data_IF_795635636146
#
_entry.id   IF_795635636146
#
_cell.length_a   1.000
_cell.length_b   1.000
_cell.length_c   1.000
_cell.angle_alpha   90.00
_cell.angle_beta   90.00
_cell.angle_gamma   90.00
#
_symmetry.space_group_name_H-M   'P 1'
#
loop_
_entity.id
_entity.type
_entity.pdbx_description
1 polymer ?
#
# COMPACT_ATOMS: atom_id res chain seq x y z
N UNK A 1 -23.32 0.59 -4.90
CA UNK A 1 -22.93 -0.46 -4.25
C UNK A 1 -22.12 -2.01 -4.36
N UNK A 2 -21.83 -2.38 -5.37
CA UNK A 2 -21.07 -3.45 -5.60
C UNK A 2 -19.68 -3.08 -5.82
N UNK A 3 -19.56 -2.50 -6.64
CA UNK A 3 -18.08 -2.02 -6.83
C UNK A 3 -17.09 -1.73 -5.65
N UNK A 4 -17.61 -1.23 -4.58
CA UNK A 4 -16.67 -1.43 -3.40
C UNK A 4 -16.58 -2.90 -2.94
N UNK A 5 -17.79 -3.39 -2.52
CA UNK A 5 -17.57 -4.86 -2.47
C UNK A 5 -16.84 -5.71 -2.97
N UNK A 6 -16.74 -5.37 -4.63
CA UNK A 6 -15.94 -6.25 -5.37
C UNK A 6 -14.21 -6.23 -5.22
N UNK A 7 -14.02 -4.70 -4.79
CA UNK A 7 -12.74 -3.99 -4.78
C UNK A 7 -12.30 -4.59 -3.15
N UNK A 8 -13.44 -4.71 -2.61
CA UNK A 8 -12.99 -5.18 -0.72
C UNK A 8 -13.21 -6.63 -0.86
N UNK A 9 -13.70 -7.56 -1.83
CA UNK A 9 -13.23 -8.87 -2.16
C UNK A 9 -12.11 -9.58 -2.95
N UNK A 10 -11.88 -9.09 -3.68
CA UNK A 10 -10.48 -8.92 -4.71
C UNK A 10 -9.08 -9.52 -4.28
N UNK A 11 -8.74 -10.46 -4.29
CA UNK A 11 -7.33 -11.21 -4.04
C UNK A 11 -6.54 -10.95 -5.36
N UNK A 12 -5.22 -10.74 -4.99
CA UNK A 12 -3.98 -11.04 -6.05
C UNK A 12 -3.20 -12.31 -6.04
N UNK A 13 -2.77 -12.33 -6.77
CA UNK A 13 -1.92 -13.62 -6.78
C UNK A 13 -0.61 -13.30 -6.71
N UNK A 14 1.05 -13.86 -6.60
CA UNK A 14 2.03 -13.36 -5.74
C UNK A 14 2.79 -13.04 -6.90
N UNK A 15 2.83 -13.76 -8.54
CA UNK A 15 2.86 -13.21 -9.47
C UNK A 15 2.08 -11.71 -9.76
N UNK A 16 0.71 -11.38 -9.67
CA UNK A 16 0.19 -9.95 -10.09
C UNK A 16 0.41 -8.62 -9.04
N UNK A 17 0.96 -9.52 -7.64
CA UNK A 17 1.51 -8.58 -6.56
C UNK A 17 2.91 -7.79 -6.96
N UNK A 18 3.45 -8.84 -7.58
CA UNK A 18 5.01 -7.98 -7.48
C UNK A 18 5.41 -7.72 -8.97
N UNK A 19 4.48 -7.71 -9.80
CA UNK A 19 3.88 -7.38 -11.40
C UNK A 19 3.12 -5.54 -10.94
N UNK A 20 2.22 -5.61 -10.25
CA UNK A 20 2.17 -4.52 -9.54
C UNK A 20 3.08 -3.18 -8.44
N UNK A 21 3.99 -3.73 -7.73
CA UNK A 21 4.55 -3.33 -7.24
C UNK A 21 5.97 -2.79 -7.92
N UNK A 22 6.24 -3.75 -9.14
CA UNK A 22 7.53 -3.02 -10.26
C UNK A 22 6.80 -2.02 -10.94
N UNK A 23 5.49 -2.30 -11.56
CA UNK A 23 5.03 -1.09 -12.14
C UNK A 23 4.46 0.19 -11.67
N UNK A 24 4.30 -0.11 -10.35
CA UNK A 24 3.79 1.01 -9.24
C UNK A 24 5.57 1.75 -9.44
N UNK A 25 6.74 1.28 -8.62
CA UNK A 25 8.01 1.99 -9.08
C UNK A 25 8.08 2.48 -10.15
N UNK A 26 8.08 2.23 -11.07
CA UNK A 26 8.54 2.57 -12.50
C UNK A 26 7.40 4.20 -13.03
N UNK A 27 6.20 3.65 -12.65
CA UNK A 27 5.27 5.19 -12.77
C UNK A 27 5.86 6.20 -11.70
N UNK A 28 6.22 5.75 -10.33
CA UNK A 28 6.28 6.76 -9.48
C UNK A 28 7.85 7.42 -9.40
N UNK A 29 8.75 6.19 -9.75
CA UNK A 29 9.97 6.49 -10.20
C UNK A 29 10.20 7.54 -11.49
N UNK A 30 9.43 7.16 -12.58
CA UNK A 30 9.53 8.05 -13.69
C UNK A 30 9.04 9.41 -13.22
N UNK A 31 7.65 9.34 -12.65
CA UNK A 31 7.05 10.97 -12.32
C UNK A 31 8.56 11.67 -11.81
N UNK A 32 9.01 11.34 -10.27
CA UNK A 32 10.07 11.63 -10.06
C UNK A 32 11.45 12.16 -10.70
N UNK A 33 11.71 11.16 -11.84
CA UNK A 33 12.26 11.54 -12.82
C UNK A 33 12.45 12.73 -13.54
N UNK A 34 10.78 12.81 -13.82
CA UNK A 34 10.39 14.41 -14.69
C UNK A 34 10.41 15.41 -13.63
N UNK A 35 10.56 15.49 -12.60
CA UNK A 35 10.78 16.39 -11.21
C UNK A 35 9.43 16.79 -10.46
N UNK A 36 8.58 15.78 -11.26
CA UNK A 36 6.99 15.72 -10.13
C UNK A 36 7.20 14.66 -8.83
N UNK A 37 7.51 15.17 -8.34
CA UNK A 37 8.36 14.67 -6.88
C UNK A 37 6.87 14.15 -6.17
N UNK A 38 5.88 15.22 -6.10
CA UNK A 38 5.48 15.48 -5.34
C UNK A 38 3.43 13.82 -6.00
N UNK A 39 3.60 14.35 -7.42
CA UNK A 39 2.93 13.68 -7.85
C UNK A 39 3.63 12.14 -7.87
N UNK A 40 4.63 11.66 -8.29
CA UNK A 40 5.66 10.53 -7.72
C UNK A 40 5.16 9.60 -6.38
N UNK A 41 5.27 10.64 -5.15
CA UNK A 41 5.06 9.97 -4.10
C UNK A 41 3.38 10.13 -4.24
N UNK A 42 2.38 10.84 -4.52
CA UNK A 42 0.85 10.19 -4.38
C UNK A 42 0.60 8.99 -5.33
N UNK A 43 1.11 8.84 -5.81
CA UNK A 43 0.64 7.57 -6.48
C UNK A 43 1.50 6.48 -6.43
N UNK A 44 2.66 6.51 -5.56
CA UNK A 44 3.56 5.57 -5.02
C UNK A 44 2.36 5.10 -3.73
N UNK A 45 1.96 6.42 -2.97
CA UNK A 45 1.17 5.68 -1.56
C UNK A 45 -0.10 5.63 -1.91
N UNK A 46 -0.87 6.24 -3.31
CA UNK A 46 -2.36 6.01 -3.07
C UNK A 46 -2.46 4.43 -3.95
N UNK A 47 -1.91 3.88 -4.92
CA UNK A 47 -1.64 3.12 -5.60
C UNK A 47 -0.92 1.84 -4.83
N UNK A 48 -0.08 2.32 -4.17
CA UNK A 48 0.09 1.09 -3.14
C UNK A 48 -1.14 0.18 -2.28
N UNK A 49 -1.47 1.13 -1.26
CA UNK A 49 -3.05 1.15 -0.90
C UNK A 49 -3.41 -0.01 -1.69
N UNK A 50 -3.82 -0.62 -2.64
CA UNK A 50 -5.07 -1.16 -2.85
C UNK A 50 -4.67 -2.29 -3.34
N UNK A 51 -3.13 -2.81 -3.55
CA UNK A 51 -2.40 -3.91 -3.94
C UNK A 51 -1.88 -4.29 -2.44
N UNK A 52 -1.71 -3.43 -1.61
CA UNK A 52 -1.36 -4.68 -0.46
C UNK A 52 -2.72 -4.71 0.24
N UNK A 53 -4.09 -4.16 0.11
CA UNK A 53 -4.95 -4.63 0.84
C UNK A 53 -5.53 -5.72 0.06
N UNK A 54 -5.48 -5.97 -1.38
CA UNK A 54 -5.58 -6.87 -2.18
C UNK A 54 -4.86 -8.43 -1.68
N UNK A 55 -3.71 -7.77 -1.27
CA UNK A 55 -2.66 -9.17 -0.92
C UNK A 55 -2.74 -9.46 0.40
N UNK A 56 -2.96 -8.82 1.21
CA UNK A 56 -3.56 -9.32 2.60
C UNK A 56 -4.59 -9.68 2.61
N UNK A 57 -5.74 -9.70 1.81
CA UNK A 57 -7.13 -10.84 1.89
C UNK A 57 -6.57 -12.23 1.23
N UNK A 58 -5.43 -12.37 0.11
CA UNK A 58 -5.40 -13.31 0.07
C UNK A 58 -4.51 -14.18 0.63
N UNK A 59 -3.70 -13.31 1.87
CA UNK A 59 -2.92 -13.99 3.03
C UNK A 59 -3.93 -14.81 4.51
N UNK A 60 -5.01 -14.45 3.90
CA UNK A 60 -6.25 -14.81 4.80
C UNK A 60 -6.47 -13.47 5.92
N UNK A 61 -6.19 -12.32 5.75
CA UNK A 61 -6.68 -11.07 7.03
C UNK A 61 -7.67 -10.85 6.63
N UNK A 62 -8.53 -10.77 7.96
CA UNK A 62 -9.90 -9.83 7.82
C UNK A 62 -10.01 -8.79 7.06
N UNK A 63 -10.94 -8.16 6.33
CA UNK A 63 -11.42 -7.31 5.81
C UNK A 63 -11.02 -5.50 6.48
N UNK A 64 -11.20 -5.56 8.18
CA UNK A 64 -10.89 -4.61 8.16
C UNK A 64 -9.44 -4.75 9.13
N UNK A 65 -8.51 -5.35 9.18
CA UNK A 65 -7.19 -6.20 9.46
C UNK A 65 -6.58 -5.60 8.60
N UNK A 66 -7.20 -5.53 6.71
CA UNK A 66 -6.33 -5.49 5.89
C UNK A 66 -6.62 -4.16 5.61
N UNK A 67 -7.05 -2.78 6.33
CA UNK A 67 -6.94 -1.69 6.28
C UNK A 67 -6.31 -0.79 7.24
N UNK A 68 -4.91 -2.11 7.93
CA UNK A 68 -4.54 -2.16 9.27
C UNK A 68 -2.89 -1.01 8.42
N UNK A 69 -2.79 -1.08 7.41
CA UNK A 69 -1.67 -0.58 6.68
C UNK A 69 -1.79 1.01 6.13
N UNK A 70 -2.92 1.11 6.10
CA UNK A 70 -3.41 2.73 6.01
C UNK A 70 -3.83 3.82 7.30
N UNK A 71 -3.82 2.54 8.50
CA UNK A 71 -3.91 3.13 10.16
C UNK A 71 -2.42 3.30 10.35
N UNK A 72 -1.30 2.06 10.18
CA UNK A 72 -0.72 2.44 10.29
C UNK A 72 0.49 3.60 9.97
N UNK A 73 0.47 3.90 8.55
CA UNK A 73 1.13 4.93 7.92
C UNK A 73 0.90 5.97 8.35
N UNK A 74 -0.65 6.32 9.17
CA UNK A 74 -1.12 7.67 9.69
C UNK A 74 -0.72 7.69 11.36
N UNK A 75 -0.48 6.39 11.74
CA UNK A 75 -0.50 6.61 13.30
C UNK A 75 1.30 6.76 13.24
N UNK A 76 2.34 6.24 12.80
CA UNK A 76 3.38 6.99 12.32
C UNK A 76 3.62 7.87 12.37
N UNK A 77 2.74 8.89 11.50
CA UNK A 77 2.68 9.98 11.37
C UNK A 77 2.72 10.54 12.93
N UNK A 78 1.66 10.84 13.08
CA UNK A 78 1.33 11.08 14.93
C UNK A 78 2.39 10.70 15.95
N UNK A 79 3.02 9.65 15.86
CA UNK A 79 4.48 9.29 16.68
C UNK A 79 5.44 10.11 16.53
N UNK A 80 5.67 10.41 15.39
CA UNK A 80 6.85 10.90 15.08
C UNK A 80 6.64 13.07 15.26
N UNK A 81 5.58 12.79 14.98
CA UNK A 81 4.80 14.54 15.65
C UNK A 81 5.29 14.48 17.02
N UNK A 82 4.72 13.49 17.82
CA UNK A 82 4.85 13.86 19.55
C UNK A 82 6.57 13.17 19.88
N UNK A 83 7.17 12.40 18.95
CA UNK A 83 8.40 12.02 19.22
C UNK A 83 9.42 13.36 19.23
N UNK A 84 9.40 14.86 18.22
CA UNK A 84 9.75 16.41 18.40
C UNK A 84 9.09 16.83 19.11
N UNK A 85 7.92 16.03 20.18
CA UNK A 85 8.13 17.32 21.75
C UNK A 85 8.85 16.45 22.43
N UNK A 86 9.24 15.21 22.72
CA UNK A 86 10.29 14.90 23.77
C UNK A 86 11.45 14.87 23.60
N UNK A 87 11.94 14.78 21.74
CA UNK A 87 13.05 14.75 21.76
C UNK A 87 13.94 16.39 21.51
N UNK A 88 13.94 17.84 22.29
CA UNK A 88 14.27 19.05 21.55
C UNK A 88 15.87 19.13 21.17
N UNK A 89 16.38 18.61 21.06
CA UNK A 89 17.78 18.21 20.16
C UNK A 89 17.64 17.92 18.43
N UNK A 90 17.03 17.18 18.58
CA UNK A 90 16.68 16.97 16.74
C UNK A 90 15.89 18.34 16.29
N UNK A 91 17.23 18.60 15.20
CA UNK A 91 16.78 19.88 14.19
C UNK A 91 15.67 19.47 13.20
N UNK A 92 14.52 20.05 13.00
CA UNK A 92 13.45 20.16 11.86
C UNK A 92 13.64 18.93 10.68
N UNK A 93 15.17 19.20 10.27
CA UNK A 93 16.02 18.45 8.87
C UNK A 93 16.17 16.99 9.36
N UNK A 94 17.03 16.52 10.26
CA UNK A 94 16.90 15.39 11.05
C UNK A 94 15.83 14.52 11.07
N UNK A 95 14.73 15.19 12.43
CA UNK A 95 13.50 14.35 12.23
C UNK A 95 12.69 14.46 11.04
N UNK A 96 12.82 15.34 10.15
CA UNK A 96 12.57 14.67 8.90
C UNK A 96 12.88 13.63 8.05
N UNK A 97 14.38 13.79 8.20
CA UNK A 97 15.52 12.45 7.48
C UNK A 97 15.08 11.46 8.12
N UNK A 98 14.99 11.47 9.75
CA UNK A 98 14.50 10.26 9.97
C UNK A 98 13.18 9.83 10.15
N UNK A 99 12.16 10.50 10.12
CA UNK A 99 10.97 10.16 9.37
C UNK A 99 10.74 9.59 7.94
N UNK A 100 11.26 10.25 7.00
CA UNK A 100 11.50 9.50 5.95
C UNK A 100 12.18 8.01 5.69
N UNK A 101 13.54 8.45 6.40
CA UNK A 101 14.01 6.94 6.61
C UNK A 101 13.13 5.66 7.01
N UNK A 102 13.12 5.82 8.28
CA UNK A 102 11.87 4.65 8.83
C UNK A 102 10.58 4.16 7.75
N UNK A 103 10.04 5.77 7.89
CA UNK A 103 8.97 5.08 6.42
C UNK A 103 9.35 4.54 5.60
N UNK A 104 10.21 5.16 4.76
CA UNK A 104 10.44 4.33 3.77
C UNK A 104 10.95 2.85 3.99
N UNK A 105 11.89 2.65 4.93
CA UNK A 105 12.45 1.20 5.32
C UNK A 105 11.36 0.48 5.95
N UNK A 106 10.42 1.03 6.71
CA UNK A 106 9.22 0.20 7.18
C UNK A 106 8.45 -0.45 6.48
N UNK A 107 7.95 0.83 5.22
CA UNK A 107 7.26 0.11 4.12
C UNK A 107 8.19 -0.97 2.93
N UNK A 108 9.40 -0.48 2.82
CA UNK A 108 9.86 -1.87 2.11
C UNK A 108 9.86 -2.80 2.81
N UNK A 109 9.96 -3.21 3.98
CA UNK A 109 10.46 -4.37 4.74
C UNK A 109 8.40 -4.85 4.30
N UNK A 110 7.67 -3.91 4.50
CA UNK A 110 6.45 -4.98 4.84
C UNK A 110 5.86 -5.09 3.25
N UNK A 111 6.55 -4.45 2.24
CA UNK A 111 6.18 -4.87 0.66
C UNK A 111 7.13 -5.88 0.83
N UNK A 112 8.12 -6.38 0.75
CA UNK A 112 8.86 -7.82 1.20
C UNK A 112 8.09 -8.62 1.77
N UNK A 113 7.76 -8.72 3.04
CA UNK A 113 7.00 -9.51 3.37
C UNK A 113 5.84 -10.06 3.07
N UNK A 114 4.78 -8.65 2.60
CA UNK A 114 3.81 -9.45 1.64
C UNK A 114 3.96 -10.31 0.70
N UNK A 115 5.18 -9.77 -0.22
CA UNK A 115 5.65 -10.77 -1.65
C UNK A 115 6.02 -11.93 -1.37
N UNK A 116 6.62 -12.52 -0.17
CA UNK A 116 7.70 -13.29 0.36
C UNK A 116 6.74 -14.59 0.55
N UNK A 117 5.27 -13.97 1.05
CA UNK A 117 4.71 -15.01 1.67
C UNK A 117 3.59 -15.84 0.72
N UNK A 118 3.27 -17.30 0.81
CA UNK A 118 2.30 -17.88 -0.12
C UNK A 118 0.63 -17.48 0.15
N UNK A 119 0.49 -17.46 -1.02
CA UNK A 119 -1.09 -17.13 -0.85
C UNK A 119 -1.78 -18.36 0.13
N UNK A 120 -2.75 -18.11 0.97
CA UNK A 120 -3.18 -19.27 2.12
C UNK A 120 -4.95 -19.26 1.20
N UNK A 121 -5.45 -18.23 0.42
CA UNK A 121 -6.61 -17.87 -0.39
C UNK A 121 -6.04 -17.98 -2.33
N UNK A 122 -7.08 -18.76 -3.06
CA UNK A 122 -6.85 -18.39 -4.01
C UNK A 122 -6.94 -16.81 -4.88
N UNK A 123 -6.52 -17.04 -5.64
CA UNK A 123 -6.50 -15.23 -6.28
C UNK A 123 -8.14 -15.81 -6.86
N UNK A 124 -8.88 -14.36 -6.95
CA UNK A 124 -10.53 -14.14 -7.58
C UNK A 124 -10.41 -14.45 -8.87
N UNK A 125 -11.11 -16.13 -9.49
CA UNK A 125 -10.90 -15.95 -10.74
C UNK A 125 -11.87 -14.94 -11.73
N UNK A 126 -11.26 -14.46 -12.65
CA UNK A 126 -12.13 -13.73 -13.99
C UNK A 126 -13.61 -13.87 -13.52
N UNK A 127 -14.22 -15.15 -13.65
CA UNK A 127 -15.08 -16.02 -13.32
C UNK A 127 -16.69 -15.59 -12.39
N UNK A 128 -15.49 -15.55 -11.36
CA UNK A 128 -16.19 -15.23 -10.31
C UNK A 128 -16.09 -13.33 -9.79
N UNK A 129 -15.57 -12.74 -10.69
CA UNK A 129 -16.54 -11.51 -10.94
C UNK A 129 -17.53 -11.20 -11.19
N UNK A 130 -18.13 -10.66 -10.85
CA UNK A 130 -19.61 -10.40 -11.42
C UNK A 130 -19.31 -9.36 -12.84
N UNK A 131 -19.83 -10.29 -13.99
CA UNK A 131 -19.45 -9.53 -15.15
C UNK A 131 -20.51 -8.18 -15.01
N UNK A 132 -19.05 -7.73 -15.93
CA UNK A 132 -18.72 -6.05 -15.26
C UNK A 132 -20.22 -5.19 -16.82
N UNK A 133 -20.59 -6.66 -17.56
CA UNK A 133 -21.94 -6.72 -18.55
C UNK A 133 -23.29 -6.48 -17.40
N UNK A 134 -23.52 -6.75 -16.49
CA UNK A 134 -24.74 -6.91 -15.47
C UNK A 134 -25.08 -5.56 -15.12
N UNK A 135 -23.74 -4.92 -14.42
CA UNK A 135 -23.83 -3.57 -13.75
C UNK A 135 -24.25 -2.45 -14.38
N UNK A 136 -24.27 -3.06 -16.15
CA UNK A 136 -24.63 -0.86 -16.82
C UNK A 136 -25.99 -1.62 -17.96
N UNK A 137 -26.81 -2.95 -17.45
CA UNK A 137 -28.08 -2.71 -17.68
C UNK A 137 -29.17 -2.63 -16.20
#
# INVERSE_FOLDING_TARGET
MNAIKTYLTGRSSRREYWISIVLLVLASGTAGALGYNILGNALGFFLWLPIAVRRLRALGWSPWLSLAPLGATFGFGVLVGMARTIVPVMTPETAKLVSVGVGVVGTWIFIIYLGARASLKPAASLDQAPRLAEVFD
#
